data_IF_517169492588
#
_entry.id   IF_517169492588
#
_cell.length_a   1.000
_cell.length_b   1.000
_cell.length_c   1.000
_cell.angle_alpha   90.00
_cell.angle_beta   90.00
_cell.angle_gamma   90.00
#
_symmetry.space_group_name_H-M   'P 1'
#
loop_
_entity.id
_entity.type
_entity.pdbx_description
1 polymer ?
#
# COMPACT_ATOMS: atom_id res chain seq x y z
N UNK A 1 -22.15 4.18 18.25
CA UNK A 1 -21.68 5.40 17.40
C UNK A 1 -20.95 4.86 16.40
N UNK A 2 -20.71 5.51 15.47
CA UNK A 2 -19.76 5.75 14.03
C UNK A 2 -18.58 5.38 14.60
N UNK A 3 -17.70 6.23 15.30
CA UNK A 3 -16.25 5.50 15.77
C UNK A 3 -16.20 4.12 16.47
N UNK A 4 -17.22 3.74 17.23
CA UNK A 4 -16.37 2.66 18.40
C UNK A 4 -17.24 1.88 17.20
N UNK A 5 -18.07 1.28 16.44
CA UNK A 5 -18.34 0.36 15.12
C UNK A 5 -17.01 0.53 14.24
N UNK A 6 -16.28 1.20 13.53
CA UNK A 6 -14.98 1.53 12.94
C UNK A 6 -13.87 0.91 13.87
N UNK A 7 -13.53 1.17 15.27
CA UNK A 7 -12.29 0.57 15.49
C UNK A 7 -13.00 -1.01 15.97
N UNK A 8 -14.46 -1.64 16.18
CA UNK A 8 -14.55 -2.85 16.29
C UNK A 8 -14.61 -3.23 14.92
N UNK A 9 -14.96 -3.22 13.89
CA UNK A 9 -14.24 -3.33 12.67
C UNK A 9 -13.27 -3.64 12.48
N UNK A 10 -12.25 -2.98 12.44
CA UNK A 10 -10.70 -2.78 12.42
C UNK A 10 -9.95 -3.88 13.34
N UNK A 11 -11.11 -3.87 14.57
CA UNK A 11 -10.36 -5.40 15.45
C UNK A 11 -11.17 -6.64 14.84
N UNK A 12 -12.10 -6.84 14.50
CA UNK A 12 -12.71 -8.06 13.59
C UNK A 12 -11.90 -8.41 12.39
N UNK A 13 -11.57 -7.56 11.47
CA UNK A 13 -10.91 -7.90 10.71
C UNK A 13 -9.45 -8.02 10.74
N UNK A 14 -8.31 -7.38 12.10
CA UNK A 14 -7.48 -7.83 11.88
C UNK A 14 -7.29 -9.17 12.59
N UNK A 15 -8.45 -9.45 13.64
CA UNK A 15 -8.02 -11.16 14.13
C UNK A 15 -8.75 -12.25 13.03
N UNK A 16 -10.03 -11.46 12.46
CA UNK A 16 -10.47 -12.70 11.20
C UNK A 16 -9.87 -12.98 9.95
N UNK A 17 -8.60 -12.03 9.65
CA UNK A 17 -7.97 -12.30 8.62
C UNK A 17 -9.10 -11.44 7.33
N UNK A 18 -9.15 -10.50 7.18
CA UNK A 18 -10.80 -10.25 6.41
C UNK A 18 -10.52 -8.91 5.82
N UNK A 19 -10.47 -8.21 4.80
CA UNK A 19 -10.45 -7.02 4.42
C UNK A 19 -11.69 -6.31 4.79
N UNK A 20 -10.92 -4.80 5.51
CA UNK A 20 -11.56 -3.85 6.04
C UNK A 20 -12.62 -3.53 5.39
N UNK A 21 -13.11 -3.33 4.42
CA UNK A 21 -13.98 -3.20 3.74
C UNK A 21 -14.55 -4.11 2.61
N UNK A 22 -15.38 -3.47 1.61
CA UNK A 22 -15.77 -4.23 0.14
C UNK A 22 -15.23 -3.92 -1.28
N UNK A 23 -13.86 -2.32 -0.76
CA UNK A 23 -12.86 -2.34 -1.52
C UNK A 23 -11.55 -2.36 -1.37
N UNK A 24 -11.80 -4.06 -2.08
CA UNK A 24 -10.04 -4.65 -1.95
C UNK A 24 -9.32 -3.94 -3.10
N UNK A 25 -9.55 -3.08 -3.96
CA UNK A 25 -8.70 -2.79 -4.68
C UNK A 25 -7.59 -3.04 -5.45
N UNK A 26 -6.32 -2.57 -5.74
CA UNK A 26 -5.42 -3.10 -6.61
C UNK A 26 -4.64 -3.40 -5.34
N UNK A 27 -3.46 -4.91 -6.55
CA UNK A 27 -2.71 -5.60 -5.49
C UNK A 27 -1.37 -4.32 -5.76
N UNK A 28 -0.91 -4.09 -4.72
CA UNK A 28 0.48 -3.37 -4.45
C UNK A 28 1.70 -4.55 -3.84
N UNK A 29 2.56 -5.06 -4.76
CA UNK A 29 3.51 -5.56 -4.91
C UNK A 29 5.18 -5.34 -4.46
N UNK A 30 6.01 -5.09 -3.36
CA UNK A 30 7.47 -5.00 -3.37
C UNK A 30 8.04 -5.96 -3.31
N UNK A 31 9.08 -6.23 -3.83
CA UNK A 31 10.19 -7.46 -3.87
C UNK A 31 10.97 -6.62 -3.93
N UNK A 32 12.00 -7.06 -2.73
CA UNK A 32 13.49 -6.64 -2.76
C UNK A 32 14.30 -7.96 -2.99
N UNK A 33 14.73 -7.71 -4.29
CA UNK A 33 15.43 -9.10 -4.90
C UNK A 33 16.51 -8.79 -4.53
N UNK A 34 17.93 -10.13 -4.41
CA UNK A 34 18.88 -10.24 -3.92
C UNK A 34 20.05 -10.51 -5.08
N UNK A 35 20.93 -9.59 -5.31
CA UNK A 35 21.90 -9.82 -6.57
C UNK A 35 21.86 -11.41 -6.93
N UNK A 36 21.78 -12.54 -6.24
CA UNK A 36 22.59 -13.35 -5.81
C UNK A 36 21.30 -14.33 -6.14
N UNK A 37 20.10 -13.93 -5.85
CA UNK A 37 18.35 -14.66 -6.35
C UNK A 37 18.57 -15.35 -7.73
N UNK A 38 18.65 -16.65 -7.69
CA UNK A 38 18.10 -17.19 -9.44
C UNK A 38 16.93 -17.95 -8.99
N UNK A 39 15.64 -17.41 -10.35
CA UNK A 39 14.78 -18.11 -10.94
C UNK A 39 14.59 -18.92 -11.11
N UNK A 40 14.20 -20.31 -11.07
CA UNK A 40 14.47 -21.40 -11.77
C UNK A 40 13.06 -22.31 -12.05
N UNK A 41 12.76 -23.04 -13.25
CA UNK A 41 11.80 -23.59 -13.17
C UNK A 41 10.34 -22.44 -14.03
N UNK A 42 10.18 -21.48 -14.14
CA UNK A 42 9.30 -20.56 -14.22
C UNK A 42 9.64 -19.76 -15.80
N UNK A 43 8.92 -19.86 -16.79
CA UNK A 43 9.09 -19.00 -18.02
C UNK A 43 8.13 -17.68 -18.45
N UNK A 44 9.23 -16.84 -17.93
CA UNK A 44 8.27 -15.21 -18.10
C UNK A 44 9.17 -14.84 -17.27
N UNK A 45 8.85 -13.19 -17.36
CA UNK A 45 9.03 -12.29 -16.26
C UNK A 45 8.51 -12.40 -15.03
N UNK A 46 9.36 -11.69 -13.83
CA UNK A 46 8.74 -11.75 -12.59
C UNK A 46 7.22 -11.18 -12.12
N UNK A 47 7.02 -10.21 -13.47
CA UNK A 47 5.14 -9.17 -13.86
C UNK A 47 4.39 -10.77 -13.98
N UNK A 48 4.79 -11.21 -14.99
CA UNK A 48 4.26 -12.60 -14.83
C UNK A 48 3.38 -13.48 -14.07
N UNK A 49 4.96 -13.84 -13.42
CA UNK A 49 4.74 -14.81 -11.90
C UNK A 49 3.97 -14.28 -10.92
N UNK A 50 3.84 -12.29 -10.78
CA UNK A 50 3.08 -12.10 -9.37
C UNK A 50 1.77 -12.26 -10.07
N UNK A 51 1.68 -11.62 -11.53
CA UNK A 51 0.29 -11.78 -11.73
C UNK A 51 -0.18 -13.08 -11.66
N UNK A 52 0.26 -14.13 -12.43
CA UNK A 52 0.23 -15.77 -11.76
C UNK A 52 -0.81 -15.88 -10.23
N UNK A 53 0.39 -15.68 -9.46
CA UNK A 53 -0.01 -15.81 -7.89
C UNK A 53 -1.20 -14.80 -7.80
N UNK A 54 -1.48 -13.36 -7.92
CA UNK A 54 -2.51 -12.82 -7.83
C UNK A 54 -3.96 -13.63 -8.37
N UNK A 55 -4.02 -13.61 -9.44
CA UNK A 55 -4.91 -14.51 -10.11
C UNK A 55 -5.20 -15.78 -9.78
N UNK A 56 -4.43 -16.36 -9.20
CA UNK A 56 -4.59 -17.69 -8.60
C UNK A 56 -5.44 -17.33 -7.08
N UNK A 57 -4.64 -16.37 -6.18
CA UNK A 57 -5.38 -16.50 -5.30
C UNK A 57 -7.11 -15.07 -5.20
N UNK A 58 -7.34 -14.72 -6.23
CA UNK A 58 -8.38 -14.06 -6.70
C UNK A 58 -9.68 -15.09 -6.53
N UNK A 59 -8.97 -16.16 -7.54
CA UNK A 59 -9.72 -17.48 -8.12
C UNK A 59 -9.83 -18.19 -6.52
N UNK A 60 -9.20 -18.66 -6.22
CA UNK A 60 -9.01 -19.27 -4.87
C UNK A 60 -10.77 -19.57 -4.66
N UNK A 61 -11.16 -20.70 -4.14
CA UNK A 61 -12.68 -20.85 -3.49
C UNK A 61 -12.75 -19.87 -2.43
N UNK A 62 -11.64 -20.02 -1.31
CA UNK A 62 -12.16 -19.28 -0.40
C UNK A 62 -11.66 -18.09 -0.40
N UNK A 63 -11.55 -17.31 -1.44
CA UNK A 63 -10.84 -16.04 -1.53
C UNK A 63 -12.27 -15.16 -1.14
N UNK A 64 -12.21 -14.26 -0.13
CA UNK A 64 -12.78 -13.00 0.75
C UNK A 64 -12.42 -11.43 -0.55
N UNK A 65 -11.81 -11.98 -0.95
CA UNK A 65 -11.39 -10.43 -1.91
C UNK A 65 -12.74 -10.18 -3.46
N UNK A 66 -12.49 -8.96 -3.42
CA UNK A 66 -13.52 -8.69 -4.45
C UNK A 66 -12.38 -8.05 -5.65
N UNK A 67 -12.69 -9.11 -6.76
CA UNK A 67 -11.47 -8.46 -8.20
C UNK A 67 -12.30 -7.16 -8.30
N UNK A 68 -11.39 -5.68 -8.56
CA UNK A 68 -11.90 -4.64 -9.06
C UNK A 68 -11.24 -3.98 -10.29
N UNK A 69 -10.21 -4.42 -10.73
CA UNK A 69 -9.36 -4.32 -11.78
C UNK A 69 -10.22 -4.35 -12.87
N UNK A 70 -9.84 -3.21 -13.67
CA UNK A 70 -10.61 -2.52 -14.97
C UNK A 70 -9.37 -3.25 -16.14
N UNK A 71 -9.90 -3.71 -17.24
CA UNK A 71 -8.79 -3.23 -18.61
C UNK A 71 -9.85 -2.70 -18.80
N UNK A 72 -8.84 -1.52 -20.34
CA UNK A 72 -9.49 -0.14 -20.40
C UNK A 72 -10.31 0.55 -19.41
N UNK A 73 -9.83 1.35 -19.21
CA UNK A 73 -10.52 1.99 -17.62
C UNK A 73 -10.96 3.11 -18.36
N UNK A 74 -10.31 3.80 -19.53
CA UNK A 74 -11.10 5.01 -20.15
C UNK A 74 -12.24 4.46 -21.09
N UNK A 75 -12.24 3.90 -21.37
CA UNK A 75 -13.23 3.10 -22.75
C UNK A 75 -14.34 1.48 -22.15
N UNK A 76 -14.03 0.55 -22.11
CA UNK A 76 -14.92 -0.44 -22.19
C UNK A 76 -15.01 -1.08 -21.07
N UNK A 77 -13.92 -0.65 -20.02
CA UNK A 77 -13.79 -0.50 -18.37
C UNK A 77 -14.48 -2.10 -17.79
N UNK A 78 -13.82 -3.28 -18.35
CA UNK A 78 -13.87 -4.43 -18.39
C UNK A 78 -13.23 -5.09 -17.31
N UNK A 79 -14.04 -5.65 -16.06
CA UNK A 79 -13.40 -6.11 -14.81
C UNK A 79 -12.24 -7.39 -15.64
N UNK A 80 -11.61 -7.36 -14.75
CA UNK A 80 -10.35 -8.43 -15.36
C UNK A 80 -10.97 -10.09 -14.77
N UNK A 81 -11.67 -9.95 -13.80
CA UNK A 81 -12.13 -10.88 -12.89
C UNK A 81 -11.11 -11.48 -11.82
N UNK A 82 -9.96 -11.49 -12.28
CA UNK A 82 -8.94 -12.15 -11.14
C UNK A 82 -7.67 -11.36 -10.56
N UNK A 83 -8.32 -9.94 -10.79
CA UNK A 83 -7.96 -8.95 -9.91
C UNK A 83 -6.77 -8.39 -10.75
N UNK A 84 -5.97 -9.03 -11.82
CA UNK A 84 -4.65 -8.56 -12.64
C UNK A 84 -4.66 -7.13 -13.29
N UNK A 85 -3.48 -6.71 -14.38
CA UNK A 85 -2.44 -6.98 -13.12
C UNK A 85 -2.17 -6.06 -11.53
N UNK A 86 -1.58 -6.96 -10.99
CA UNK A 86 -0.94 -6.26 -9.99
C UNK A 86 0.27 -5.08 -10.20
N UNK A 87 0.43 -4.12 -9.55
CA UNK A 87 1.25 -2.78 -9.51
C UNK A 87 2.70 -3.62 -8.92
N UNK A 88 3.60 -3.49 -9.62
CA UNK A 88 4.55 -4.36 -9.12
C UNK A 88 6.23 -3.16 -8.92
N UNK A 89 6.64 -3.38 -7.88
CA UNK A 89 8.09 -2.47 -7.62
C UNK A 89 9.05 -3.29 -7.57
N UNK A 90 10.07 -3.49 -8.33
CA UNK A 90 11.33 -4.18 -7.71
C UNK A 90 12.21 -3.28 -7.53
N UNK A 91 13.34 -3.77 -6.07
CA UNK A 91 14.50 -3.23 -5.69
C UNK A 91 15.27 -4.18 -5.96
N UNK A 92 16.59 -4.16 -6.44
CA UNK A 92 17.74 -5.00 -6.50
C UNK A 92 18.51 -4.99 -5.15
N UNK A 93 18.84 -5.88 -4.27
CA UNK A 93 19.19 -5.45 -3.04
C UNK A 93 20.78 -6.47 -2.88
N UNK A 94 21.68 -6.05 -2.25
CA UNK A 94 22.79 -7.33 -1.86
C UNK A 94 22.48 -8.78 -1.23
N UNK A 95 23.26 -9.80 -2.00
CA UNK A 95 22.62 -10.77 -0.90
C UNK A 95 21.95 -11.92 -1.82
N UNK A 96 21.35 -13.11 -1.70
CA UNK A 96 20.45 -13.76 -1.98
C UNK A 96 18.87 -14.06 -0.80
N UNK A 97 18.74 -12.80 -0.99
CA UNK A 97 17.29 -13.42 0.00
C UNK A 97 16.22 -12.45 -0.99
N UNK A 98 14.91 -12.88 -0.97
CA UNK A 98 14.14 -12.58 -1.58
C UNK A 98 12.83 -11.74 -0.38
N UNK A 99 12.69 -11.05 -0.33
CA UNK A 99 11.41 -9.77 0.28
C UNK A 99 10.74 -9.79 -0.51
N UNK A 100 9.06 -10.09 0.39
CA UNK A 100 8.06 -10.01 -0.71
C UNK A 100 6.95 -8.90 0.18
N UNK A 101 6.53 -7.89 0.14
CA UNK A 101 5.55 -6.97 0.71
C UNK A 101 4.07 -7.14 -0.48
N UNK A 102 3.26 -7.62 0.45
CA UNK A 102 2.43 -7.54 -0.43
C UNK A 102 0.52 -6.91 0.32
N UNK A 103 0.08 -5.51 -0.89
CA UNK A 103 -1.25 -4.99 -0.08
C UNK A 103 -1.90 -5.12 -1.36
N UNK A 104 -2.96 -5.14 -1.16
CA UNK A 104 -4.74 -4.85 -1.36
C UNK A 104 -5.22 -3.90 -1.06
N UNK A 105 -4.50 -2.99 -1.63
CA UNK A 105 -4.81 -1.28 -1.66
C UNK A 105 -6.39 -0.63 -1.87
N UNK A 106 -7.67 -0.21 -1.63
CA UNK A 106 -8.52 -0.21 -1.77
C UNK A 106 -8.80 1.16 -2.95
N UNK A 107 -9.07 1.34 -4.17
CA UNK A 107 -9.26 2.32 -4.79
C UNK A 107 -9.93 3.55 -4.69
N UNK A 108 -10.65 3.73 -3.45
CA UNK A 108 -11.33 4.91 -2.54
C UNK A 108 -9.66 5.34 -1.72
N UNK A 109 -9.38 4.35 -1.33
CA UNK A 109 -7.56 5.15 -0.32
C UNK A 109 -6.75 5.32 -1.51
N UNK A 110 -6.53 4.89 -3.22
CA UNK A 110 -5.68 5.65 -3.95
C UNK A 110 -6.18 6.15 -4.28
N UNK A 111 -7.25 6.67 -4.52
CA UNK A 111 -7.65 8.28 -5.17
C UNK A 111 -7.64 8.96 -4.35
N UNK A 112 -7.32 9.22 -2.70
CA UNK A 112 -6.99 9.91 -2.08
C UNK A 112 -5.62 10.33 -2.22
N UNK A 113 -4.56 9.69 -2.39
CA UNK A 113 -3.06 10.21 -2.64
C UNK A 113 -3.15 11.88 -2.90
N UNK A 114 -2.25 12.64 -2.47
CA UNK A 114 -1.84 13.54 -2.60
C UNK A 114 -0.54 14.18 -2.91
N UNK A 115 -0.14 14.91 -3.45
CA UNK A 115 1.21 15.44 -3.76
C UNK A 115 1.28 16.89 -3.99
N UNK A 116 2.59 17.17 -3.56
CA UNK A 116 2.57 18.39 -3.97
C UNK A 116 4.18 19.03 -3.61
N UNK A 117 5.05 19.86 -4.65
CA UNK A 117 5.68 20.50 -4.61
C UNK A 117 5.58 22.34 -3.47
N UNK A 118 6.91 21.79 -2.42
CA UNK A 118 7.16 22.12 -1.78
C UNK A 118 8.29 23.21 -1.60
N UNK A 119 8.04 24.56 -1.15
CA UNK A 119 9.48 25.28 -1.12
C UNK A 119 10.15 25.01 -0.01
N UNK A 120 11.03 24.90 0.12
CA UNK A 120 12.07 24.84 1.45
C UNK A 120 12.14 25.41 2.61
N UNK A 121 11.25 26.38 2.26
CA UNK A 121 10.94 27.56 3.51
C UNK A 121 9.39 27.32 4.28
N UNK A 122 8.20 25.71 3.38
CA UNK A 122 7.26 25.21 3.78
C UNK A 122 7.05 23.87 4.85
N UNK A 123 6.66 24.16 5.68
CA UNK A 123 6.59 23.25 6.93
C UNK A 123 5.71 22.13 5.87
N UNK A 124 7.10 20.66 6.20
CA UNK A 124 5.64 19.66 5.72
C UNK A 124 4.46 19.14 6.86
N UNK A 125 4.83 19.04 7.90
CA UNK A 125 3.69 18.91 8.72
C UNK A 125 2.68 19.62 8.77
N UNK A 126 2.57 21.36 8.24
CA UNK A 126 1.71 22.10 8.37
C UNK A 126 1.22 21.57 7.00
N UNK A 127 1.90 21.38 6.12
CA UNK A 127 0.95 20.72 4.76
C UNK A 127 0.20 19.44 4.87
N UNK A 128 0.67 18.80 5.93
CA UNK A 128 0.05 17.18 5.79
C UNK A 128 -1.09 17.39 6.94
N UNK A 129 -1.01 18.36 8.05
CA UNK A 129 -2.51 18.87 8.96
C UNK A 129 -3.37 19.86 7.52
N UNK A 130 -2.77 20.43 7.02
CA UNK A 130 -3.83 20.81 6.35
C UNK A 130 -4.69 19.96 5.67
N UNK A 131 -3.97 19.37 4.69
CA UNK A 131 -4.04 18.64 3.37
C UNK A 131 -5.60 17.35 4.08
N UNK A 132 -4.86 16.17 4.85
CA UNK A 132 -6.04 15.43 5.33
C UNK A 132 -7.35 15.93 5.97
N UNK A 133 -7.32 16.68 6.46
CA UNK A 133 -8.87 16.88 6.79
C UNK A 133 -9.43 17.17 5.34
N UNK A 134 -9.34 17.14 3.81
CA UNK A 134 -10.02 17.49 2.94
C UNK A 134 -9.96 16.38 2.21
N UNK A 135 -9.37 14.97 1.97
CA UNK A 135 -9.21 14.08 2.02
C UNK A 135 -10.72 13.40 2.41
N UNK A 136 -11.52 13.76 3.13
CA UNK A 136 -12.94 13.17 3.31
C UNK A 136 -12.62 11.62 3.91
N UNK A 137 -14.20 11.12 3.92
CA UNK A 137 -13.79 10.06 4.59
C UNK A 137 -14.01 8.69 3.27
N UNK A 138 -13.45 9.05 2.48
CA UNK A 138 -13.53 8.01 1.04
C UNK A 138 -12.19 6.78 1.00
N UNK A 139 -11.55 7.18 2.17
CA UNK A 139 -10.13 6.08 2.39
C UNK A 139 -10.50 5.03 3.24
N UNK A 140 -12.37 4.68 3.93
CA UNK A 140 -12.30 3.73 4.35
C UNK A 140 -11.66 3.72 5.80
N UNK A 141 -11.85 4.62 7.05
CA UNK A 141 -11.70 4.35 8.27
C UNK A 141 -11.64 3.28 8.60
N UNK A 142 -10.61 3.42 9.72
CA UNK A 142 -9.29 4.00 10.30
C UNK A 142 -8.70 3.71 9.29
N UNK A 143 -7.84 4.88 9.09
CA UNK A 143 -6.24 5.30 7.66
C UNK A 143 -5.34 5.03 8.64
N UNK A 144 -4.36 4.73 7.47
CA UNK A 144 -2.82 5.04 7.67
C UNK A 144 -2.41 5.97 6.53
N UNK A 145 -1.38 6.93 7.41
CA UNK A 145 -0.95 7.77 6.00
C UNK A 145 0.42 7.07 5.86
N UNK A 146 0.79 7.28 4.78
CA UNK A 146 2.37 7.21 4.66
C UNK A 146 2.74 8.33 3.57
N UNK A 147 3.98 8.94 3.95
CA UNK A 147 4.56 9.74 3.43
C UNK A 147 5.75 9.98 2.91
N UNK A 148 5.82 10.29 1.97
CA UNK A 148 7.28 10.35 1.32
C UNK A 148 7.70 11.50 1.13
N UNK A 149 9.04 11.85 1.38
CA UNK A 149 9.35 13.55 1.11
C UNK A 149 10.88 13.28 0.40
N UNK A 150 11.15 14.25 -0.53
CA UNK A 150 12.23 14.19 -1.18
C UNK A 150 12.32 13.59 -2.63
N UNK A 151 13.78 13.35 -3.09
CA UNK A 151 13.94 13.02 -4.34
C UNK A 151 12.96 13.60 -5.71
N UNK A 152 12.32 12.92 -6.29
CA UNK A 152 11.52 12.99 -7.66
C UNK A 152 10.30 12.98 -7.58
N UNK A 153 9.19 13.35 -7.77
CA UNK A 153 7.51 13.04 -7.83
C UNK A 153 7.37 11.59 -7.58
N UNK A 154 7.67 11.21 -8.73
CA UNK A 154 7.47 9.43 -8.34
C UNK A 154 8.21 9.01 -7.52
N UNK A 155 9.64 9.58 -7.14
CA UNK A 155 10.26 9.12 -5.57
C UNK A 155 9.34 8.89 -4.50
N UNK A 156 9.24 10.29 -4.47
CA UNK A 156 8.55 10.58 -3.50
C UNK A 156 7.03 9.97 -3.48
N UNK A 157 6.07 9.83 -4.19
CA UNK A 157 5.16 8.83 -4.33
C UNK A 157 5.40 7.64 -3.83
N UNK A 158 6.39 7.05 -4.60
CA UNK A 158 6.63 5.23 -3.85
C UNK A 158 7.20 5.42 -2.78
N UNK A 159 8.00 6.15 -2.50
CA UNK A 159 8.24 5.87 -0.91
C UNK A 159 6.73 6.30 0.40
N UNK A 160 6.01 7.07 -0.29
CA UNK A 160 5.13 7.23 0.38
C UNK A 160 4.07 6.12 0.70
N UNK A 161 4.19 5.10 -0.57
CA UNK A 161 3.12 3.74 -0.89
C UNK A 161 4.12 2.87 0.05
N UNK A 162 5.44 2.85 0.08
CA UNK A 162 6.00 1.94 0.92
C UNK A 162 6.16 1.69 2.10
N UNK A 163 5.82 2.96 2.71
CA UNK A 163 5.84 3.58 3.94
C UNK A 163 4.55 2.88 4.73
N UNK A 164 3.27 2.19 3.97
CA UNK A 164 2.39 2.11 4.54
C UNK A 164 2.51 0.41 4.51
N UNK A 165 3.55 -0.25 4.20
CA UNK A 165 3.96 -1.29 4.44
C UNK A 165 4.68 -1.77 5.65
N UNK A 166 5.56 -0.63 6.23
CA UNK A 166 6.78 -0.13 7.86
C UNK A 166 5.31 -0.78 8.67
N UNK A 167 6.29 -1.73 9.56
CA UNK A 167 5.43 -1.89 10.83
C UNK A 167 5.38 -0.03 11.97
N UNK A 168 4.30 -0.39 12.29
CA UNK A 168 4.24 0.90 13.58
C UNK A 168 3.72 0.59 14.68
N UNK A 169 4.72 0.78 15.58
CA UNK A 169 3.89 1.29 16.67
C UNK A 169 4.66 2.33 17.49
N UNK A 170 2.99 2.84 17.28
CA UNK A 170 3.21 4.46 17.99
C UNK A 170 3.08 4.35 19.49
N UNK A 171 2.95 3.28 20.30
CA UNK A 171 3.27 3.05 21.62
C UNK A 171 4.34 2.58 22.30
N UNK A 172 5.16 2.56 21.80
CA UNK A 172 6.66 1.82 21.48
C UNK A 172 7.02 3.50 21.02
N UNK A 173 6.75 3.48 20.25
CA UNK A 173 7.79 4.90 19.63
C UNK A 173 7.42 6.01 20.56
N UNK A 174 6.65 6.65 21.39
CA UNK A 174 6.20 7.48 22.70
C UNK A 174 7.32 7.00 23.54
N UNK A 175 7.06 5.95 23.93
CA UNK A 175 7.84 5.39 25.05
C UNK A 175 9.28 5.54 25.01
N UNK A 176 9.84 4.99 23.97
CA UNK A 176 11.18 4.93 23.42
C UNK A 176 11.74 6.16 23.49
N UNK A 177 10.89 7.26 22.87
CA UNK A 177 11.60 8.43 22.05
C UNK A 177 12.23 8.11 20.50
N UNK A 178 11.94 8.82 19.77
CA UNK A 178 12.51 9.04 18.28
C UNK A 178 13.96 8.45 18.35
N UNK A 179 14.43 8.09 16.99
CA UNK A 179 15.82 7.45 17.12
C UNK A 179 16.11 8.17 15.86
N UNK A 180 15.46 8.29 14.81
CA UNK A 180 15.41 9.04 13.88
C UNK A 180 15.02 10.61 13.27
N UNK A 181 15.29 11.02 11.91
CA UNK A 181 14.39 12.38 11.93
C UNK A 181 13.03 12.21 11.86
N UNK A 182 12.86 10.65 10.88
CA UNK A 182 11.82 9.84 10.20
C UNK A 182 10.98 9.32 11.73
N UNK A 183 11.35 8.93 12.13
CA UNK A 183 10.48 8.66 13.93
C UNK A 183 10.87 10.00 14.53
N UNK A 184 10.84 11.17 14.70
CA UNK A 184 10.57 12.11 15.01
C UNK A 184 9.30 12.59 14.05
N UNK A 185 9.27 12.88 12.71
CA UNK A 185 8.08 12.96 11.96
C UNK A 185 7.02 12.50 12.60
N UNK A 186 6.89 11.12 12.84
CA UNK A 186 5.83 10.85 13.01
C UNK A 186 4.88 10.43 14.27
N UNK A 187 5.41 11.54 15.05
CA UNK A 187 5.27 11.62 16.39
C UNK A 187 4.34 13.05 16.83
#
# INVERSE_FOLDING_TARGET
>A
DAIAQILTNSRMCAEGHRPICQDTGIVNVFLKVGMDVRFEGFKGSLADAVNEGVGRAYNHPDNKLRASVLEDPQFARRNTKDNTPAVLHIEMVPGATLAVDVAAKGGGSEAKAKFAMLNPSDSVVDWVLKTVPTMGAGWCPPGMLGIGIGGTAEKAMLMAKEALMEPIDIHELRRRGPKSATEELRL
#
